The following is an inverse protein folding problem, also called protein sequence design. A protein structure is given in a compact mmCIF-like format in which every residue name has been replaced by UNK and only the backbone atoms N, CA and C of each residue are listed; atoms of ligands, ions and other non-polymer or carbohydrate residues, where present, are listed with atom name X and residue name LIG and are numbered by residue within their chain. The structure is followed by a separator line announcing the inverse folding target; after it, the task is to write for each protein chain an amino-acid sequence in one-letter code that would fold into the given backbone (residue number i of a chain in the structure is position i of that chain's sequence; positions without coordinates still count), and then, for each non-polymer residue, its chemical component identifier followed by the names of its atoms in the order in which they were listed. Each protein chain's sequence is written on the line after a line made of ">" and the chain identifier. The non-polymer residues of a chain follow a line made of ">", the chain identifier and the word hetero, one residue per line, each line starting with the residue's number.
data_IF_532380844630
#
_entry.id   IF_532380844630
#
_cell.length_a   1.000
_cell.length_b   1.000
_cell.length_c   1.000
_cell.angle_alpha   90.00
_cell.angle_beta   90.00
_cell.angle_gamma   90.00
#
_symmetry.space_group_name_H-M   'P 1'
#
loop_
_entity.id
_entity.type
_entity.pdbx_description
1 polymer ?
#
# COMPACT_ATOMS: atom_id res chain seq x y z
N UNK A 1 -3.83 -11.27 -12.77
CA UNK A 1 -5.22 -11.20 -12.89
C UNK A 1 -5.71 -12.39 -13.97
N UNK A 2 -5.12 -12.13 -15.17
CA UNK A 2 -5.88 -12.36 -16.11
C UNK A 2 -5.78 -13.88 -16.53
N UNK A 3 -5.33 -14.23 -15.43
CA UNK A 3 -5.29 -15.74 -15.30
C UNK A 3 -6.48 -16.05 -14.69
N UNK A 4 -6.56 -15.58 -13.26
CA UNK A 4 -7.51 -16.17 -12.22
C UNK A 4 -8.89 -15.79 -13.42
N UNK A 5 -9.03 -14.70 -13.76
CA UNK A 5 -10.60 -14.76 -15.07
C UNK A 5 -10.69 -15.71 -15.50
N UNK A 6 -9.21 -16.04 -16.82
CA UNK A 6 -9.12 -17.15 -17.72
C UNK A 6 -9.55 -18.68 -17.06
N UNK A 7 -8.60 -18.85 -15.71
CA UNK A 7 -8.89 -20.43 -15.21
C UNK A 7 -10.26 -19.99 -14.50
N UNK A 8 -10.74 -19.07 -13.69
CA UNK A 8 -12.68 -18.77 -14.02
C UNK A 8 -13.08 -19.11 -15.03
N UNK A 9 -12.95 -18.77 -15.91
CA UNK A 9 -13.77 -19.04 -17.21
C UNK A 9 -13.79 -20.30 -17.63
N UNK A 10 -12.26 -21.25 -17.95
CA UNK A 10 -12.12 -22.22 -17.85
C UNK A 10 -12.70 -23.27 -17.39
N UNK A 11 -12.61 -23.37 -15.87
CA UNK A 11 -13.33 -24.18 -14.59
C UNK A 11 -14.63 -23.85 -15.08
N UNK A 12 -15.59 -22.64 -15.37
CA UNK A 12 -16.96 -22.56 -15.15
C UNK A 12 -17.56 -23.34 -16.65
N UNK A 13 -16.33 -23.38 -17.45
CA UNK A 13 -16.97 -24.38 -18.73
C UNK A 13 -16.82 -25.91 -18.65
N UNK A 14 -16.16 -26.45 -17.75
CA UNK A 14 -15.93 -27.48 -17.09
C UNK A 14 -16.90 -27.81 -15.92
N UNK A 15 -16.98 -27.38 -15.24
CA UNK A 15 -17.98 -27.25 -13.90
C UNK A 15 -19.49 -27.02 -14.46
N UNK A 16 -19.82 -26.55 -15.52
CA UNK A 16 -20.79 -25.87 -16.20
C UNK A 16 -21.77 -25.25 -15.44
N UNK A 17 -21.51 -24.33 -14.19
CA UNK A 17 -22.27 -22.86 -13.78
C UNK A 17 -21.61 -22.25 -12.79
N UNK A 18 -20.68 -22.63 -12.57
CA UNK A 18 -19.88 -21.99 -10.87
C UNK A 18 -19.37 -20.67 -11.33
N UNK A 19 -19.84 -19.99 -11.05
CA UNK A 19 -19.71 -17.94 -11.75
C UNK A 19 -18.53 -17.81 -10.41
N UNK A 20 -17.34 -17.42 -10.46
CA UNK A 20 -16.26 -17.17 -9.41
C UNK A 20 -16.81 -15.34 -9.16
N UNK A 21 -17.14 -14.94 -8.17
CA UNK A 21 -17.76 -13.54 -7.84
C UNK A 21 -16.47 -12.73 -8.88
N UNK A 22 -16.31 -11.61 -9.08
CA UNK A 22 -15.62 -10.64 -9.75
C UNK A 22 -14.41 -10.32 -8.47
N UNK A 23 -13.21 -10.51 -8.59
CA UNK A 23 -12.20 -10.23 -7.76
C UNK A 23 -11.96 -9.04 -6.97
N UNK A 24 -12.42 -8.02 -8.22
CA UNK A 24 -12.60 -6.73 -7.93
C UNK A 24 -13.73 -5.86 -7.02
N UNK A 25 -14.69 -6.73 -6.96
CA UNK A 25 -15.57 -6.45 -6.16
C UNK A 25 -15.82 -7.27 -4.88
N UNK A 26 -14.78 -8.85 -4.56
CA UNK A 26 -14.60 -9.36 -3.04
C UNK A 26 -13.57 -8.95 -2.46
N UNK A 27 -12.18 -8.39 -2.99
CA UNK A 27 -10.85 -8.26 -2.48
C UNK A 27 -10.68 -7.13 -2.74
N UNK A 28 -10.82 -6.62 -0.86
CA UNK A 28 -10.81 -4.25 -0.67
C UNK A 28 -9.03 -4.29 -1.67
N UNK A 29 -8.17 -4.87 -1.43
CA UNK A 29 -6.87 -5.05 -2.12
C UNK A 29 -7.24 -4.52 -3.80
N UNK A 30 -8.14 -5.11 -4.06
CA UNK A 30 -8.68 -5.19 -5.50
C UNK A 30 -9.28 -3.83 -6.32
N UNK A 31 -9.88 -3.66 -5.37
CA UNK A 31 -11.20 -2.73 -5.22
C UNK A 31 -10.78 -0.83 -5.91
N UNK A 32 -11.35 -0.99 -6.27
CA UNK A 32 -11.19 0.81 -6.93
C UNK A 32 -10.67 1.40 -5.67
N UNK A 33 -9.88 2.59 -5.79
CA UNK A 33 -9.75 3.38 -4.76
C UNK A 33 -9.95 4.44 -4.42
N UNK A 34 -10.63 5.69 -3.76
CA UNK A 34 -9.78 7.08 -3.44
C UNK A 34 -9.09 7.86 -3.88
N UNK A 35 -8.49 8.52 -4.90
CA UNK A 35 -6.96 9.34 -5.03
C UNK A 35 -6.23 9.40 -3.92
N UNK A 36 -7.22 9.81 -2.97
CA UNK A 36 -6.70 10.37 -1.43
C UNK A 36 -5.83 9.28 -0.77
N UNK A 37 -6.61 8.23 -0.76
CA UNK A 37 -5.74 6.85 -0.01
C UNK A 37 -4.85 6.47 -0.73
N UNK A 38 -4.96 6.27 -1.65
CA UNK A 38 -3.76 5.56 -3.24
C UNK A 38 -2.22 7.25 -2.52
N UNK A 39 -2.82 8.68 -2.88
CA UNK A 39 -1.68 9.31 -2.58
C UNK A 39 -0.67 9.07 -0.92
N UNK A 40 -1.99 9.15 0.33
CA UNK A 40 -1.58 8.41 1.87
C UNK A 40 -0.79 7.41 1.49
N UNK A 41 -0.92 6.75 0.90
CA UNK A 41 -0.07 5.08 0.66
C UNK A 41 1.23 5.42 0.24
N UNK A 42 1.26 6.10 -0.67
CA UNK A 42 2.71 6.98 -1.67
C UNK A 42 3.66 7.05 -0.92
N UNK A 43 3.22 8.24 -0.06
CA UNK A 43 3.87 9.05 0.64
C UNK A 43 2.55 9.67 1.53
N UNK A 44 2.73 9.47 2.54
CA UNK A 44 1.61 10.42 3.80
C UNK A 44 1.58 12.01 3.48
N UNK A 45 0.66 12.26 2.87
CA UNK A 45 0.16 13.79 2.20
C UNK A 45 -0.21 14.77 4.00
N UNK A 46 -0.98 13.72 4.11
CA UNK A 46 -1.96 14.09 5.90
C UNK A 46 -1.66 13.35 6.58
N UNK A 47 -1.62 13.31 8.46
CA UNK A 47 -1.69 12.35 9.32
C UNK A 47 -3.23 11.74 9.08
N UNK A 48 -2.88 10.58 9.49
CA UNK A 48 -3.87 9.26 8.74
C UNK A 48 -4.51 9.35 9.71
N UNK A 49 -4.37 9.38 11.01
CA UNK A 49 -4.63 9.62 12.13
C UNK A 49 -5.94 10.55 12.80
N UNK A 50 -7.45 10.45 12.33
CA UNK A 50 -8.06 11.20 13.00
C UNK A 50 -8.07 11.54 14.24
N UNK A 51 -6.88 11.01 15.32
CA UNK A 51 -7.02 10.87 16.93
C UNK A 51 -6.29 12.45 16.70
N UNK A 52 -7.23 12.90 18.31
CA UNK A 52 -6.94 14.14 18.85
C UNK A 52 -5.16 14.24 19.17
N UNK A 53 -4.59 13.20 19.55
CA UNK A 53 -3.33 13.63 19.95
C UNK A 53 -2.18 13.60 18.87
N UNK A 54 -2.57 13.04 17.78
CA UNK A 54 -1.56 12.78 16.50
C UNK A 54 -1.09 14.07 15.85
N UNK A 55 -2.26 15.04 16.30
CA UNK A 55 -2.03 16.57 15.19
C UNK A 55 -1.62 17.30 16.07
N UNK A 56 -0.50 17.91 16.07
CA UNK A 56 -0.05 19.60 16.74
C UNK A 56 -0.99 20.37 16.21
N UNK A 57 -1.70 21.30 17.05
CA UNK A 57 -3.23 21.82 16.62
C UNK A 57 -2.88 23.03 16.21
N UNK A 58 -1.76 23.20 15.23
CA UNK A 58 -1.35 24.39 14.62
C UNK A 58 -1.33 23.90 13.17
N UNK A 59 -1.49 22.57 12.52
CA UNK A 59 -1.21 22.47 11.24
C UNK A 59 -2.68 22.14 10.66
N UNK A 60 -4.07 22.52 11.34
CA UNK A 60 -4.86 22.31 10.23
C UNK A 60 -5.54 23.06 10.23
N UNK A 61 -4.87 24.17 10.00
CA UNK A 61 -5.48 25.47 9.05
C UNK A 61 -4.79 26.07 8.06
N UNK A 62 -3.34 25.09 7.65
CA UNK A 62 -2.76 25.12 6.36
C UNK A 62 -3.53 24.45 5.50
N UNK A 63 -4.39 25.61 4.64
CA UNK A 63 -5.24 25.69 3.44
C UNK A 63 -4.65 25.01 2.15
N UNK A 64 -3.15 24.31 1.66
CA UNK A 64 -2.97 24.08 0.96
C UNK A 64 -1.97 22.91 1.14
N UNK A 65 -2.40 21.61 1.37
CA UNK A 65 -1.68 20.61 1.33
C UNK A 65 -0.87 20.07 -0.05
N UNK A 66 0.11 20.50 0.05
CA UNK A 66 0.72 20.17 -1.31
C UNK A 66 1.19 18.36 -0.99
N UNK A 67 0.47 18.34 -2.28
CA UNK A 67 0.14 16.34 -2.19
C UNK A 67 2.08 15.79 -2.53
N UNK A 68 3.12 15.17 -1.40
CA UNK A 68 3.95 14.69 -1.24
C UNK A 68 4.25 13.88 -2.43
N UNK A 69 3.34 12.93 -2.40
CA UNK A 69 3.10 11.80 -3.19
C UNK A 69 3.34 12.04 -4.67
N UNK A 70 2.23 13.05 -4.94
CA UNK A 70 2.31 13.59 -6.90
C UNK A 70 3.76 14.21 -7.13
N UNK A 71 4.23 15.20 -6.02
CA UNK A 71 5.30 16.08 -6.25
C UNK A 71 6.88 14.74 -6.78
N UNK A 72 6.67 13.89 -5.63
CA UNK A 72 7.77 12.85 -6.03
C UNK A 72 7.54 12.30 -7.01
N UNK A 73 6.49 11.68 -7.58
CA UNK A 73 6.42 11.06 -9.04
C UNK A 73 6.63 12.14 -9.56
N UNK A 74 6.61 13.35 -9.65
CA UNK A 74 6.81 14.56 -10.68
C UNK A 74 8.33 14.58 -10.98
N UNK A 75 9.02 14.36 -9.59
CA UNK A 75 10.59 14.33 -9.07
C UNK A 75 11.27 12.76 -9.67
N UNK A 76 10.24 11.83 -9.89
CA UNK A 76 10.83 11.00 -10.46
C UNK A 76 10.66 10.95 -11.82
N UNK A 77 9.78 11.63 -12.54
CA UNK A 77 9.85 11.56 -13.84
C UNK A 77 10.70 12.51 -14.41
N UNK A 78 11.23 13.67 -13.68
CA UNK A 78 12.26 14.60 -13.87
C UNK A 78 13.59 14.26 -13.68
N UNK A 79 13.96 13.37 -13.15
CA UNK A 79 15.01 12.70 -12.52
C UNK A 79 15.60 11.86 -13.95
N UNK A 80 14.68 10.65 -14.59
CA UNK A 80 14.78 9.90 -15.12
C UNK A 80 15.12 10.60 -16.60
N UNK A 81 14.37 11.83 -16.56
CA UNK A 81 14.37 12.76 -18.12
C UNK A 81 15.69 13.30 -18.19
N UNK A 82 16.14 13.78 -17.15
CA UNK A 82 17.63 14.44 -16.32
C UNK A 82 18.74 13.09 -16.34
N UNK A 83 18.82 12.14 -15.85
CA UNK A 83 19.39 10.79 -16.18
C UNK A 83 18.79 9.60 -15.94
N UNK A 84 18.92 8.93 -17.47
CA UNK A 84 18.40 8.20 -18.41
C UNK A 84 18.53 7.00 -17.79
N UNK A 85 19.66 6.57 -16.80
CA UNK A 85 19.84 5.58 -16.07
C UNK A 85 18.88 5.34 -15.16
N UNK A 86 18.05 5.93 -14.24
CA UNK A 86 16.65 5.60 -13.41
C UNK A 86 15.43 5.02 -14.38
N UNK A 87 15.55 5.14 -15.95
CA UNK A 87 14.90 4.15 -16.91
C UNK A 87 14.24 3.12 -15.98
N UNK A 88 15.35 2.63 -15.33
CA UNK A 88 14.83 1.18 -14.39
C UNK A 88 13.91 1.23 -13.80
N UNK A 89 13.26 2.66 -13.13
CA UNK A 89 12.56 3.02 -12.28
C UNK A 89 10.39 3.62 -12.76
N UNK A 90 10.99 3.39 -14.36
CA UNK A 90 9.94 3.10 -15.27
C UNK A 90 8.51 2.40 -14.66
N UNK A 91 9.19 1.15 -14.24
CA UNK A 91 7.48 0.05 -13.86
C UNK A 91 7.37 0.82 -12.50
N UNK A 92 7.44 1.57 -11.94
CA UNK A 92 6.83 1.84 -10.70
C UNK A 92 6.42 3.05 -11.01
N UNK A 93 6.66 3.55 -11.99
CA UNK A 93 5.77 4.71 -12.49
C UNK A 93 4.42 4.44 -13.01
N UNK A 94 4.55 3.51 -13.70
CA UNK A 94 3.23 2.75 -14.24
C UNK A 94 2.41 1.85 -13.32
N UNK A 95 3.31 1.11 -12.16
CA UNK A 95 2.30 0.97 -11.08
C UNK A 95 1.77 2.24 -10.67
N UNK A 96 2.32 3.24 -10.71
CA UNK A 96 1.30 4.53 -9.74
C UNK A 96 0.24 5.27 -10.71
N UNK A 97 0.85 4.74 -11.56
CA UNK A 97 -0.39 4.90 -12.95
C UNK A 97 -1.60 4.98 -12.57
N UNK A 98 -1.45 3.17 -12.92
CA UNK A 98 -2.58 2.01 -12.50
C UNK A 98 -3.14 2.25 -11.09
N UNK A 99 -2.47 2.43 -9.92
CA UNK A 99 -3.26 2.86 -8.35
C UNK A 99 -4.16 4.07 -8.83
N UNK A 100 -3.68 5.11 -9.39
CA UNK A 100 -4.67 6.43 -9.40
C UNK A 100 -5.58 5.65 -10.52
N UNK A 101 -5.53 5.01 -11.50
CA UNK A 101 -6.68 4.80 -12.69
C UNK A 101 -7.52 3.47 -11.74
N UNK A 102 -7.15 3.25 -10.80
CA UNK A 102 -8.05 1.89 -10.53
C UNK A 102 -7.81 0.68 -10.96
N UNK A 103 -6.64 0.07 -11.80
CA UNK A 103 -6.55 -0.59 -12.33
C UNK A 103 -5.64 -1.98 -11.48
N UNK A 104 -4.99 -1.08 -10.85
CA UNK A 104 -4.58 -2.32 -9.72
C UNK A 104 -4.70 -2.18 -8.41
N UNK A 105 -4.64 -2.98 -7.31
CA UNK A 105 -5.00 -2.53 -5.88
C UNK A 105 -4.13 -2.33 -5.11
N UNK A 106 -4.77 -1.48 -3.70
CA UNK A 106 -4.07 -1.04 -3.08
C UNK A 106 -2.13 -1.54 -2.95
N UNK A 107 -2.16 -2.70 -2.53
CA UNK A 107 -1.02 -3.92 -2.22
C UNK A 107 0.23 -2.85 -2.81
N UNK A 108 0.19 -2.44 -4.13
CA UNK A 108 1.01 -2.26 -5.17
C UNK A 108 1.49 -0.72 -4.43
N UNK A 109 0.52 0.22 -4.00
CA UNK A 109 1.09 1.35 -3.45
C UNK A 109 2.99 1.42 -2.87
N UNK A 110 3.03 0.39 -2.14
CA UNK A 110 4.08 0.59 -1.07
C UNK A 110 5.34 0.10 -1.83
N UNK A 111 5.25 -0.48 -3.46
CA UNK A 111 6.76 -0.60 -3.89
C UNK A 111 6.66 0.81 -4.71
N UNK A 112 5.87 1.82 -4.41
CA UNK A 112 5.74 3.19 -5.54
C UNK A 112 6.64 4.34 -4.05
N UNK A 113 6.49 4.11 -3.36
CA UNK A 113 6.64 5.22 -1.91
C UNK A 113 8.27 5.48 -1.99
N UNK A 114 8.85 4.64 -2.18
CA UNK A 114 10.27 4.73 -1.97
C UNK A 114 10.79 5.53 -2.97
N UNK A 115 10.55 5.04 -4.59
CA UNK A 115 10.90 5.89 -5.86
C UNK A 115 10.13 7.47 -5.97
N UNK A 116 8.82 7.39 -5.09
CA UNK A 116 8.44 9.15 -5.14
C UNK A 116 9.26 9.67 -3.79
N UNK A 117 9.96 9.28 -2.71
CA UNK A 117 10.44 9.47 -1.94
C UNK A 117 11.57 10.06 -2.71
N UNK A 118 12.44 9.45 -3.28
CA UNK A 118 13.58 9.51 -4.28
C UNK A 118 13.50 10.92 -5.34
N UNK A 119 12.13 11.09 -5.63
CA UNK A 119 12.18 12.06 -6.91
C UNK A 119 11.58 13.44 -5.90
N UNK A 120 10.85 13.19 -4.99
CA UNK A 120 10.64 14.31 -3.94
C UNK A 120 12.11 14.69 -3.69
N UNK A 121 13.13 14.32 -3.32
CA UNK A 121 14.36 14.72 -2.60
C UNK A 121 15.42 15.53 -4.11
N UNK A 122 15.23 14.69 -5.14
CA UNK A 122 14.98 15.54 -6.51
C UNK A 122 14.90 16.85 -6.49
N UNK A 123 13.51 16.71 -7.06
CA UNK A 123 12.99 17.66 -7.40
C UNK A 123 12.85 18.84 -6.04
N UNK A 124 13.27 18.83 -4.92
CA UNK A 124 13.36 19.82 -3.50
C UNK A 124 14.48 20.19 -3.98
N UNK A 125 15.63 19.88 -4.26
CA UNK A 125 17.11 19.80 -4.70
C UNK A 125 17.00 20.81 -5.54
N UNK A 126 16.56 20.45 -6.89
CA UNK A 126 16.54 21.14 -7.96
C UNK A 126 15.67 22.73 -8.09
N UNK A 127 14.34 22.43 -7.46
CA UNK A 127 14.04 24.02 -7.04
C UNK A 127 14.97 24.90 -6.06
N UNK A 128 15.14 24.33 -5.24
CA UNK A 128 16.17 25.02 -4.20
C UNK A 128 16.93 25.44 -4.59
N UNK A 129 18.40 24.83 -5.19
CA UNK A 129 19.37 25.10 -6.00
C UNK A 129 19.20 26.16 -7.51
N UNK A 130 18.40 25.94 -7.88
CA UNK A 130 17.27 27.06 -8.84
C UNK A 130 17.23 28.11 -8.44
N UNK A 131 16.40 28.08 -7.49
CA UNK A 131 15.90 29.33 -7.18
C UNK A 131 16.97 30.57 -6.48
N UNK A 132 18.19 29.27 -6.01
CA UNK A 132 19.32 29.99 -5.41
C UNK A 132 20.11 30.98 -6.91
N UNK A 133 20.33 29.91 -7.51
CA UNK A 133 20.89 30.38 -8.84
C UNK A 133 20.26 31.68 -10.08
N UNK A 134 19.31 32.00 -9.48
CA UNK A 134 18.04 32.91 -9.74
C UNK A 134 18.62 34.32 -9.24
N UNK A 135 18.49 33.98 -7.61
CA UNK A 135 18.20 35.57 -6.92
C UNK A 135 19.53 36.09 -6.72
N UNK A 136 20.73 34.84 -7.04
CA UNK A 136 22.30 35.04 -6.70
C UNK A 136 23.41 34.92 -7.38
N UNK A 137 22.93 35.02 -9.20
CA UNK A 137 23.69 34.88 -9.99
C UNK A 137 24.79 35.09 -10.13
N UNK A 138 25.12 36.41 -9.85
CA UNK A 138 26.13 37.33 -10.08
C UNK A 138 27.23 37.01 -8.85
N UNK A 139 26.65 36.86 -7.92
CA UNK A 139 27.39 36.45 -6.53
C UNK A 139 27.91 35.13 -6.52
N UNK A 140 27.30 33.79 -7.04
CA UNK A 140 27.66 32.62 -7.49
C UNK A 140 29.31 32.84 -8.08
N UNK A 141 29.59 33.44 -8.93
CA UNK A 141 31.03 33.41 -9.96
C UNK A 141 32.04 33.20 -8.61
N UNK A 142 32.22 34.26 -7.99
CA UNK A 142 32.90 33.61 -6.43
C UNK A 142 32.97 32.24 -5.82
N UNK A 143 33.89 31.30 -5.70
CA UNK A 143 34.06 30.36 -5.27
C UNK A 143 33.43 30.06 -4.07
N UNK A 144 34.15 30.75 -3.35
CA UNK A 144 33.88 30.71 -1.53
C UNK A 144 32.20 30.94 -1.45
N UNK A 145 31.23 32.29 -2.15
CA UNK A 145 30.08 32.16 -2.55
C UNK A 145 29.27 30.90 -2.35
N UNK A 146 29.96 30.54 -3.87
CA UNK A 146 29.42 29.30 -4.17
C UNK A 146 29.38 27.98 -3.67
N UNK A 147 30.13 27.62 -2.77
CA UNK A 147 30.65 26.69 -1.90
C UNK A 147 29.32 26.51 -0.28
N UNK A 148 29.31 28.07 0.19
CA UNK A 148 28.65 28.50 1.31
C UNK A 148 27.37 28.60 0.16
N UNK A 149 26.88 28.83 -0.78
CA UNK A 149 25.30 28.58 -1.04
C UNK A 149 25.50 27.25 -1.32
N UNK A 150 25.65 26.67 -1.72
CA UNK A 150 25.82 25.00 -1.87
C UNK A 150 25.27 24.47 -0.29
N UNK A 151 26.57 24.34 0.75
CA UNK A 151 25.91 24.27 2.00
C UNK A 151 24.57 24.88 2.61
N UNK A 152 23.79 26.26 2.34
CA UNK A 152 22.80 26.33 2.55
C UNK A 152 21.84 25.85 1.90
N UNK A 153 21.58 25.45 0.92
CA UNK A 153 20.62 24.75 -0.53
C UNK A 153 20.52 23.17 0.45
N UNK A 154 21.77 22.68 0.61
CA UNK A 154 21.52 21.33 1.64
C UNK A 154 20.79 21.34 2.39
N UNK A 155 21.33 22.40 3.47
CA UNK A 155 20.56 22.67 4.76
C UNK A 155 18.77 23.34 4.30
N UNK A 156 18.98 23.25 3.27
CA UNK A 156 17.21 23.71 3.11
C UNK A 156 16.55 22.77 2.43
N UNK A 157 17.05 22.00 2.30
CA UNK A 157 16.49 20.78 1.65
C UNK A 157 16.48 19.32 2.59
N UNK A 158 17.52 19.74 3.29
CA UNK A 158 17.18 18.75 4.71
C UNK A 158 16.15 18.81 5.53
N UNK A 159 15.82 20.62 5.57
CA UNK A 159 14.68 21.10 6.68
C UNK A 159 13.54 21.05 5.69
N UNK A 160 13.11 20.43 4.65
CA UNK A 160 11.94 20.68 3.64
C UNK A 160 11.77 19.30 3.61
N UNK A 161 12.92 17.97 3.67
CA UNK A 161 12.34 17.14 3.91
C UNK A 161 12.29 16.13 5.10
N UNK A 162 12.64 16.86 6.09
CA UNK A 162 12.07 16.55 7.16
C UNK A 162 11.02 16.96 7.64
N UNK A 163 10.05 17.76 7.04
CA UNK A 163 8.86 18.24 7.03
C UNK A 163 8.06 17.46 6.49
N UNK A 164 8.61 17.34 4.79
CA UNK A 164 7.57 16.51 4.39
C UNK A 164 7.82 14.27 5.24
N UNK A 165 8.43 13.87 5.62
CA UNK A 165 8.88 13.29 6.28
C UNK A 165 8.18 13.23 7.94
N UNK A 166 7.91 14.26 8.10
CA UNK A 166 6.98 14.15 9.64
C UNK A 166 5.44 13.26 9.43
N UNK A 167 5.00 13.07 8.58
CA UNK A 167 3.65 12.51 8.95
C UNK A 167 4.20 11.54 8.56
N UNK A 168 5.04 10.59 7.77
CA UNK A 168 5.32 9.47 7.74
C UNK A 168 5.79 8.55 9.26
N UNK A 169 7.33 9.41 9.72
CA UNK A 169 7.64 9.22 10.37
C UNK A 169 6.56 8.95 12.11
N UNK A 170 5.69 10.03 12.25
CA UNK A 170 4.78 10.20 13.20
C UNK A 170 3.75 8.91 12.97
N UNK A 171 3.08 8.27 11.90
CA UNK A 171 2.82 6.99 11.34
C UNK A 171 3.79 5.81 11.91
N UNK A 172 5.09 6.09 11.52
CA UNK A 172 5.90 4.48 11.80
C UNK A 172 5.92 4.86 13.48
N UNK A 173 6.19 5.86 13.92
CA UNK A 173 6.33 5.47 15.80
C UNK A 173 4.98 5.77 16.88
N UNK A 174 3.79 5.39 15.57
CA UNK A 174 2.24 4.98 16.80
C UNK A 174 2.10 4.08 15.51
N UNK A 175 3.13 3.06 14.87
CA UNK A 175 2.40 1.76 14.33
C UNK A 175 2.36 1.05 15.14
N UNK A 176 0.90 0.43 15.72
CA UNK A 176 1.33 -0.91 16.34
C UNK A 176 0.64 -2.08 15.32
N UNK A 177 1.23 -3.22 15.38
CA UNK A 177 1.18 -4.04 14.59
C UNK A 177 -0.53 -4.85 14.99
N UNK A 178 -1.70 -4.98 13.92
CA UNK A 178 -2.72 -5.63 14.72
C UNK A 178 -2.48 -7.46 15.14
N UNK A 179 -2.74 -7.64 15.98
CA UNK A 179 -2.34 -8.95 16.21
C UNK A 179 -3.28 -10.07 15.43
N UNK A 180 -3.15 -10.84 14.17
CA UNK A 180 -3.92 -11.02 13.21
C UNK A 180 -5.35 -12.05 13.76
N UNK A 181 -4.75 -13.02 14.88
CA UNK A 181 -5.75 -13.42 15.35
C UNK A 181 -6.14 -12.89 16.76
N UNK A 182 -6.98 -12.62 16.92
CA UNK A 182 -7.78 -11.38 18.60
C UNK A 182 -7.94 -13.08 19.11
N UNK A 183 -7.57 -12.67 20.73
CA UNK A 183 -7.58 -13.87 21.83
C UNK A 183 -8.84 -14.68 21.55
N UNK A 184 -9.65 -14.39 21.47
CA UNK A 184 -10.89 -15.45 21.17
C UNK A 184 -11.25 -15.44 20.26
N UNK A 185 -10.49 -15.40 18.84
CA UNK A 185 -10.26 -16.75 18.06
C UNK A 185 -9.42 -17.29 18.47
N UNK A 186 -8.10 -17.25 18.95
CA UNK A 186 -7.68 -18.23 19.31
C UNK A 186 -7.44 -18.92 20.10
N UNK A 187 -8.62 -18.93 21.69
CA UNK A 187 -9.37 -19.52 22.51
C UNK A 187 -10.87 -20.73 21.48
N UNK A 188 -11.45 -20.42 20.48
CA UNK A 188 -11.63 -21.08 19.71
C UNK A 188 -11.25 -22.06 18.77
N UNK A 189 -9.99 -21.86 18.39
CA UNK A 189 -9.16 -22.67 17.50
C UNK A 189 -8.49 -23.79 18.49
N UNK A 190 -8.18 -23.00 20.23
CA UNK A 190 -7.38 -24.04 20.97
C UNK A 190 -8.91 -25.17 21.26
N UNK A 191 -10.18 -24.91 21.26
CA UNK A 191 -11.10 -25.44 21.46
C UNK A 191 -11.71 -26.69 20.24
N UNK A 192 -11.26 -25.85 19.24
CA UNK A 192 -11.19 -27.11 17.78
C UNK A 192 -10.48 -28.02 17.69
N UNK A 193 -8.90 -27.50 18.12
CA UNK A 193 -7.54 -28.09 18.67
C UNK A 193 -8.27 -29.96 19.82
N UNK A 194 -8.99 -29.46 20.57
CA UNK A 194 -9.44 -30.39 21.42
C UNK A 194 -10.52 -31.13 21.40
N UNK A 195 -11.72 -30.38 20.05
CA UNK A 195 -12.79 -31.36 19.87
C UNK A 195 -12.42 -32.40 18.89
N UNK A 196 -11.66 -32.08 17.98
CA UNK A 196 -11.81 -32.94 16.67
C UNK A 196 -9.96 -33.67 16.69
N UNK A 197 -10.11 -34.47 15.85
CA UNK A 197 -8.92 -35.36 15.11
C UNK A 197 -8.37 -35.03 14.12
N UNK A 198 -6.91 -35.16 13.88
CA UNK A 198 -5.98 -34.41 13.15
C UNK A 198 -6.67 -34.50 11.13
N UNK A 199 -7.67 -35.77 11.57
CA UNK A 199 -7.64 -36.51 9.78
C UNK A 199 -9.02 -35.14 10.01
N UNK A 200 -9.52 -34.82 10.51
CA UNK A 200 -10.91 -33.98 10.55
C UNK A 200 -10.90 -32.60 9.39
N UNK A 201 -11.63 -32.39 8.93
CA UNK A 201 -11.57 -31.35 7.79
C UNK A 201 -12.73 -30.37 8.48
N UNK A 202 -12.38 -29.27 8.82
CA UNK A 202 -13.00 -28.09 8.53
C UNK A 202 -13.41 -26.99 7.91
N UNK A 203 -14.84 -26.48 7.58
CA UNK A 203 -15.71 -25.99 6.41
C UNK A 203 -15.04 -24.48 7.52
N UNK A 204 -14.12 -23.58 6.94
CA UNK A 204 -14.12 -22.39 7.23
C UNK A 204 -13.95 -21.44 6.04
N UNK A 205 -14.06 -19.66 6.62
CA UNK A 205 -13.55 -18.89 5.56
C UNK A 205 -11.95 -19.13 5.14
N UNK A 206 -11.92 -18.45 4.04
CA UNK A 206 -10.60 -18.74 3.71
C UNK A 206 -9.14 -18.16 4.30
N UNK A 207 -9.62 -16.86 4.83
CA UNK A 207 -8.75 -16.47 5.79
C UNK A 207 -8.30 -16.89 7.01
N UNK A 208 -9.18 -17.69 7.38
CA UNK A 208 -8.89 -18.57 8.48
C UNK A 208 -8.27 -20.25 8.66
N UNK A 209 -8.06 -20.66 7.59
CA UNK A 209 -7.80 -21.95 6.98
C UNK A 209 -6.88 -22.27 7.39
N UNK A 210 -5.42 -21.10 7.20
CA UNK A 210 -4.12 -21.80 7.94
C UNK A 210 -4.23 -21.60 9.64
N UNK A 211 -5.20 -20.61 10.17
CA UNK A 211 -5.44 -20.84 11.08
C UNK A 211 -5.97 -22.12 11.71
N UNK A 212 -7.12 -22.57 11.25
CA UNK A 212 -7.37 -24.29 11.41
C UNK A 212 -6.18 -24.98 11.45
N UNK A 213 -5.58 -25.06 10.47
CA UNK A 213 -4.52 -25.73 9.93
C UNK A 213 -3.57 -26.17 11.50
N UNK A 214 -3.17 -25.03 11.59
CA UNK A 214 -2.05 -24.65 12.18
C UNK A 214 -2.07 -25.09 14.09
N UNK A 215 -3.05 -24.20 14.11
CA UNK A 215 -3.57 -23.86 15.85
C UNK A 215 -4.82 -25.05 16.07
N UNK A 216 -5.92 -24.94 15.18
CA UNK A 216 -6.85 -26.12 15.82
C UNK A 216 -6.16 -27.66 15.36
N UNK A 217 -4.88 -28.02 14.43
CA UNK A 217 -4.24 -29.33 14.67
C UNK A 217 -5.50 -29.64 13.32
N UNK A 218 -5.94 -29.53 12.32
CA UNK A 218 -7.04 -30.17 11.38
C UNK A 218 -7.23 -29.83 9.67
N UNK A 219 -7.52 -30.24 9.37
CA UNK A 219 -7.62 -30.44 7.82
C UNK A 219 -8.63 -29.20 7.55
N UNK A 220 -8.58 -28.40 6.06
CA UNK A 220 -9.15 -27.58 5.72
C UNK A 220 -9.69 -27.64 4.34
N UNK A 221 -10.25 -27.27 3.74
CA UNK A 221 -10.79 -26.85 2.59
C UNK A 221 -10.25 -26.29 1.42
N UNK A 222 -10.00 -24.55 2.64
CA UNK A 222 -9.79 -23.87 2.23
C UNK A 222 -8.09 -23.07 2.77
N UNK A 223 -7.76 -22.64 2.17
CA UNK A 223 -6.59 -20.74 2.56
C UNK A 223 -6.27 -20.06 2.27
N UNK A 224 -5.74 -18.71 2.70
CA UNK A 224 -5.24 -18.15 1.62
C UNK A 224 -4.06 -17.87 0.56
N UNK A 225 -3.10 -19.20 0.80
CA UNK A 225 -2.48 -19.72 -0.39
C UNK A 225 -3.08 -20.21 -1.82
N UNK A 226 -4.13 -20.89 -1.84
CA UNK A 226 -5.13 -21.35 -2.67
C UNK A 226 -6.56 -20.86 -2.97
N UNK A 227 -6.50 -20.21 -4.03
CA UNK A 227 -8.23 -19.69 -4.62
C UNK A 227 -8.62 -21.28 -5.48
N UNK A 228 -9.37 -22.15 -4.85
CA UNK A 228 -9.90 -23.23 -5.98
C UNK A 228 -11.30 -23.59 -5.75
N UNK A 229 -11.93 -24.47 -6.50
CA UNK A 229 -13.58 -24.22 -6.40
C UNK A 229 -13.70 -25.06 -4.71
N UNK A 230 -13.35 -25.15 -3.71
CA UNK A 230 -13.25 -25.77 -2.25
C UNK A 230 -13.46 -24.11 -1.63
N UNK A 231 -13.00 -23.13 -2.13
CA UNK A 231 -13.27 -21.98 -1.22
C UNK A 231 -14.43 -21.42 -2.04
N UNK A 232 -15.31 -21.75 -3.28
CA UNK A 232 -16.52 -21.56 -3.91
C UNK A 232 -17.60 -22.53 -2.87
N UNK A 233 -17.34 -23.59 -3.11
CA UNK A 233 -17.75 -24.70 -2.40
C UNK A 233 -17.98 -24.11 -0.58
N UNK A 234 -16.90 -24.06 0.05
CA UNK A 234 -16.91 -23.61 1.75
C UNK A 234 -18.02 -22.34 2.14
N UNK A 235 -17.61 -21.02 0.85
CA UNK A 235 -18.05 -19.80 0.92
C UNK A 235 -19.72 -20.17 0.71
N UNK A 236 -20.69 -21.03 -0.54
CA UNK A 236 -21.63 -21.62 -0.09
C UNK A 236 -22.37 -22.14 0.99
N UNK A 237 -21.51 -23.10 1.34
CA UNK A 237 -21.61 -23.84 2.58
C UNK A 237 -22.26 -22.62 3.54
N UNK A 238 -20.92 -21.88 4.21
CA UNK A 238 -21.09 -20.79 5.12
C UNK A 238 -22.34 -19.92 5.10
N UNK A 239 -22.91 -19.51 3.75
CA UNK A 239 -23.83 -18.39 3.23
C UNK A 239 -25.60 -19.31 2.98
N UNK A 240 -25.46 -20.80 3.72
CA UNK A 240 -26.51 -21.30 3.72
C UNK A 240 -27.27 -21.14 4.62
N UNK A 241 -28.72 -20.84 4.81
CA UNK A 241 -29.35 -20.66 5.37
C UNK A 241 -30.91 -21.90 5.74
N UNK A 242 -30.13 -22.83 4.81
CA UNK A 242 -31.13 -24.02 5.11
C UNK A 242 -30.08 -25.37 5.33
N UNK A 243 -30.40 -25.87 6.50
CA UNK A 243 -30.06 -27.70 6.94
C UNK A 243 -30.23 -28.26 5.97
N UNK A 244 -31.40 -28.16 5.04
CA UNK A 244 -31.96 -29.03 4.13
C UNK A 244 -31.24 -29.15 2.90
N UNK A 245 -29.94 -29.00 2.54
CA UNK A 245 -29.20 -29.09 1.50
C UNK A 245 -28.24 -29.39 1.26
#
# INVERSE_FOLDING_TARGET
>A
YSVVGKTGTTMASEVGALKFLDVKTTIREASKIPHEVVRNRILADTPTCSCPRCMPGGLKNAGFVVPASILGLIGMGLLILRYWEFCITLPFLTIAYNCFKGAVGLRFTVHVGNYAAIGLVFLLTVLVWGGIRLLAKKRLQNDLYRQRAGWVSWGVVALLVAWFATPNLQHAANYHSHVVYPIKTMEVLEELNKASEPEDFVVTWWDYGSGCWYYGNTRTFTSPAHQTVDNFLSSEILRSTSDSR
#
